data_IF_009310957801
#
_entry.id   IF_009310957801
#
_cell.length_a   1.000
_cell.length_b   1.000
_cell.length_c   1.000
_cell.angle_alpha   90.00
_cell.angle_beta   90.00
_cell.angle_gamma   90.00
#
_symmetry.space_group_name_H-M   'P 1'
#
loop_
_entity.id
_entity.type
_entity.pdbx_description
1 polymer ?
#
# COMPACT_ATOMS: atom_id res chain seq x y z
N UNK A 1 6.07 -22.30 -1.53
CA UNK A 1 5.17 -21.02 -0.89
C UNK A 1 4.98 -20.42 -1.96
N UNK A 2 3.61 -19.63 -1.67
CA UNK A 2 3.31 -18.43 -2.70
C UNK A 2 4.07 -17.44 -2.25
N UNK A 3 4.70 -16.59 -3.37
CA UNK A 3 5.83 -15.69 -3.14
C UNK A 3 4.82 -13.97 -3.06
N UNK A 4 5.86 -13.29 -1.85
CA UNK A 4 5.14 -12.42 -1.63
C UNK A 4 3.99 -11.27 -2.77
N UNK A 5 4.87 -11.60 -3.86
CA UNK A 5 4.47 -11.06 -5.17
C UNK A 5 2.54 -11.45 -5.96
N UNK A 6 3.27 -13.46 -6.03
CA UNK A 6 1.84 -14.04 -5.70
C UNK A 6 0.49 -13.48 -4.89
N UNK A 7 0.93 -13.04 -3.83
CA UNK A 7 0.05 -12.95 -3.24
C UNK A 7 -0.90 -11.42 -3.02
N UNK A 8 0.40 -10.49 -3.91
CA UNK A 8 0.01 -9.42 -4.03
C UNK A 8 -1.64 -8.96 -5.49
N UNK A 9 -0.69 -10.00 -6.10
CA UNK A 9 -1.25 -10.14 -7.57
C UNK A 9 -2.44 -10.67 -7.43
N UNK A 10 -3.06 -12.02 -6.98
CA UNK A 10 -4.28 -12.38 -5.75
C UNK A 10 -4.89 -11.45 -5.34
N UNK A 11 -4.99 -10.49 -4.17
CA UNK A 11 -5.52 -9.12 -3.71
C UNK A 11 -6.15 -8.25 -4.56
N UNK A 12 -4.56 -7.73 -5.96
CA UNK A 12 -5.33 -6.66 -7.08
C UNK A 12 -6.29 -7.38 -7.80
N UNK A 13 -6.39 -8.66 -8.03
CA UNK A 13 -7.59 -9.60 -8.83
C UNK A 13 -8.53 -9.30 -7.90
N UNK A 14 -8.73 -9.98 -6.77
CA UNK A 14 -10.14 -9.62 -6.06
C UNK A 14 -10.49 -8.27 -5.82
N UNK A 15 -9.98 -7.45 -5.91
CA UNK A 15 -10.36 -5.91 -5.44
C UNK A 15 -10.86 -5.95 -6.75
N UNK A 16 -10.04 -5.86 -8.06
CA UNK A 16 -10.23 -5.66 -9.24
C UNK A 16 -12.03 -6.07 -9.63
N UNK A 17 -12.38 -7.69 -8.83
CA UNK A 17 -13.47 -8.41 -10.08
C UNK A 17 -14.64 -7.72 -8.73
N UNK A 18 -14.89 -7.10 -7.22
CA UNK A 18 -15.38 -6.50 -6.38
C UNK A 18 -15.58 -5.22 -6.67
N UNK A 19 -14.74 -4.58 -7.06
CA UNK A 19 -14.94 -2.99 -7.44
C UNK A 19 -14.51 -2.55 -8.54
N UNK A 20 -14.37 -2.89 -10.06
CA UNK A 20 -13.95 -2.65 -11.09
C UNK A 20 -13.07 -0.73 -10.96
N UNK A 21 -14.28 0.08 -10.54
CA UNK A 21 -13.63 1.35 -9.89
C UNK A 21 -12.65 1.57 -9.61
N UNK A 22 -12.36 0.94 -8.11
CA UNK A 22 -11.43 0.68 -7.18
C UNK A 22 -10.32 -0.19 -7.68
N UNK A 23 -10.18 -1.12 -8.97
CA UNK A 23 -9.35 -1.88 -9.59
C UNK A 23 -8.83 -0.40 -10.65
N UNK A 24 -9.36 -0.05 -11.19
CA UNK A 24 -8.82 0.95 -11.60
C UNK A 24 -8.10 1.96 -11.02
N UNK A 25 -8.44 2.65 -10.39
CA UNK A 25 -7.22 3.19 -9.29
C UNK A 25 -6.21 2.63 -8.97
N UNK A 26 -6.27 1.16 -8.44
CA UNK A 26 -5.28 0.59 -7.78
C UNK A 26 -3.72 0.84 -9.07
N UNK A 27 -4.34 0.63 -10.18
CA UNK A 27 -3.20 0.76 -11.31
C UNK A 27 -2.17 2.07 -10.83
N UNK A 28 -2.63 3.04 -10.30
CA UNK A 28 -1.89 4.24 -10.03
C UNK A 28 -1.10 4.23 -8.71
N UNK A 29 -1.53 2.93 -7.87
CA UNK A 29 -0.89 2.59 -6.38
C UNK A 29 0.23 1.63 -6.43
N UNK A 30 0.93 1.44 -5.60
CA UNK A 30 1.59 0.36 -5.65
C UNK A 30 0.92 -0.38 -4.30
N UNK A 31 1.34 -1.62 -4.56
CA UNK A 31 0.91 -2.38 -3.04
C UNK A 31 1.74 -3.49 -2.68
N UNK A 32 1.94 -3.77 -1.32
CA UNK A 32 2.95 -4.47 -0.50
C UNK A 32 2.84 -5.54 -0.06
N UNK A 33 3.16 -6.57 0.48
CA UNK A 33 2.56 -7.51 1.62
C UNK A 33 3.90 -7.07 2.51
N UNK A 34 3.26 -6.74 3.52
CA UNK A 34 4.05 -6.02 5.04
C UNK A 34 4.13 -6.99 6.14
N UNK A 35 4.92 -7.63 6.42
CA UNK A 35 5.21 -8.37 7.67
C UNK A 35 5.78 -7.82 9.21
N UNK A 36 4.89 -7.81 10.00
CA UNK A 36 4.97 -6.95 11.37
C UNK A 36 5.09 -7.93 12.56
N UNK A 37 6.01 -7.87 13.31
CA UNK A 37 5.76 -8.56 14.36
C UNK A 37 5.13 -7.69 15.57
N UNK A 38 4.48 -8.21 16.42
CA UNK A 38 3.67 -7.88 17.26
C UNK A 38 3.41 -8.63 18.98
N UNK A 39 3.60 -8.31 20.08
CA UNK A 39 3.32 -8.95 21.07
C UNK A 39 4.48 -9.46 21.95
N UNK A 40 4.20 -9.98 22.98
CA UNK A 40 4.99 -10.84 23.95
C UNK A 40 4.31 -12.31 23.73
N UNK A 41 5.36 -13.28 23.85
CA UNK A 41 6.25 -13.18 22.19
C UNK A 41 5.55 -12.69 21.52
N UNK A 42 6.92 -12.73 20.26
CA UNK A 42 6.61 -12.03 19.01
C UNK A 42 5.61 -12.93 17.57
N UNK A 43 4.47 -12.24 17.30
CA UNK A 43 3.38 -12.87 16.57
C UNK A 43 3.79 -12.45 15.36
N UNK A 44 4.00 -13.29 14.11
CA UNK A 44 4.15 -12.59 12.80
C UNK A 44 2.21 -12.56 12.50
N UNK A 45 2.02 -10.88 11.90
CA UNK A 45 1.05 -10.67 11.33
C UNK A 45 1.53 -9.94 10.28
N UNK A 46 0.66 -10.22 9.22
CA UNK A 46 1.05 -9.71 7.56
C UNK A 46 -0.22 -8.52 7.47
N UNK A 47 0.21 -7.52 6.67
CA UNK A 47 -0.94 -6.42 6.40
C UNK A 47 -0.76 -6.36 4.59
N UNK A 48 -2.03 -5.99 3.93
CA UNK A 48 -1.45 -5.26 2.84
C UNK A 48 -1.47 -3.88 3.06
N UNK A 49 -0.45 -3.14 2.43
CA UNK A 49 -0.60 -1.79 2.05
C UNK A 49 -0.43 -1.43 1.14
N UNK A 50 -1.33 -0.17 0.46
CA UNK A 50 -1.66 0.17 -0.10
C UNK A 50 -1.13 1.46 -0.50
N UNK A 51 -0.24 2.36 -1.13
CA UNK A 51 0.45 3.08 -1.05
C UNK A 51 0.11 3.94 -2.47
N UNK A 52 -0.53 5.21 -2.16
CA UNK A 52 -1.28 5.95 -3.37
C UNK A 52 -0.80 7.21 -3.21
N UNK A 53 -0.86 7.84 -4.50
CA UNK A 53 -0.33 9.49 -4.20
C UNK A 53 -1.36 10.14 -3.60
N UNK A 54 -0.91 11.41 -3.25
CA UNK A 54 -2.42 12.15 -2.13
C UNK A 54 -3.03 12.53 -2.82
N UNK A 55 -3.63 12.53 -4.36
CA UNK A 55 -4.60 13.01 -4.96
C UNK A 55 -5.67 12.09 -4.81
N UNK A 56 -5.17 10.69 -4.87
CA UNK A 56 -6.29 9.58 -5.11
C UNK A 56 -6.05 8.98 -3.55
N UNK A 57 -5.44 9.38 -3.02
CA UNK A 57 -5.33 9.12 -1.10
C UNK A 57 -6.86 9.41 -0.56
N UNK A 58 -7.74 10.04 -0.67
CA UNK A 58 -8.85 10.37 -0.35
C UNK A 58 -10.31 9.27 -0.75
N UNK A 59 -9.89 9.38 -1.79
CA UNK A 59 -10.66 8.38 -3.36
C UNK A 59 -10.70 6.42 -2.84
N UNK A 60 -9.21 6.44 -2.22
CA UNK A 60 -8.59 4.76 -2.49
C UNK A 60 -9.35 4.68 -0.96
N UNK A 61 -9.46 5.51 0.53
CA UNK A 61 -9.30 5.60 1.54
C UNK A 61 -10.71 5.48 1.68
N UNK A 62 -11.61 5.95 0.80
CA UNK A 62 -13.47 5.88 0.74
C UNK A 62 -13.51 4.35 0.74
N UNK A 63 -12.90 3.37 0.39
CA UNK A 63 -13.34 1.93 -0.03
C UNK A 63 -12.05 0.94 0.70
N UNK A 64 -11.49 1.54 2.06
CA UNK A 64 -10.98 0.44 3.19
C UNK A 64 -11.67 -0.63 3.38
N UNK A 65 -12.79 -0.22 3.54
CA UNK A 65 -13.69 -1.57 3.79
C UNK A 65 -13.62 -2.85 2.71
N UNK A 66 -13.83 -2.43 1.43
CA UNK A 66 -13.36 -3.13 0.35
C UNK A 66 -12.07 -3.59 0.24
N UNK A 67 -11.02 -2.81 0.45
CA UNK A 67 -9.73 -3.30 0.75
C UNK A 67 -9.55 -4.50 1.92
N UNK A 68 -9.90 -4.38 3.26
CA UNK A 68 -9.89 -5.12 4.06
C UNK A 68 -11.04 -6.49 3.87
N UNK A 69 -11.84 -6.53 3.52
CA UNK A 69 -12.72 -7.82 3.08
C UNK A 69 -11.87 -8.56 2.34
N UNK A 70 -11.02 -7.95 0.98
CA UNK A 70 -10.47 -8.49 0.10
C UNK A 70 -9.41 -8.98 0.75
N UNK A 71 -8.22 -8.78 1.23
CA UNK A 71 -7.52 -9.44 2.63
C UNK A 71 -7.82 -10.34 3.26
N UNK A 72 -8.85 -10.47 3.91
CA UNK A 72 -9.38 -11.38 4.97
C UNK A 72 -9.50 -12.70 4.08
N UNK A 73 -10.55 -12.17 2.87
CA UNK A 73 -10.73 -13.46 2.00
C UNK A 73 -9.36 -14.34 1.29
N UNK A 74 -8.21 -13.92 1.54
CA UNK A 74 -6.26 -13.97 1.38
C UNK A 74 -6.07 -15.00 2.82
N UNK A 75 -6.79 -14.75 3.46
CA UNK A 75 -6.21 -15.41 5.01
C UNK A 75 -5.04 -14.22 5.60
N UNK A 76 -4.74 -12.75 5.35
CA UNK A 76 -4.22 -11.78 5.64
C UNK A 76 -4.99 -11.01 6.49
N UNK A 77 -4.56 -10.40 7.71
CA UNK A 77 -5.18 -9.80 8.68
C UNK A 77 -5.96 -8.69 8.37
N UNK A 78 -5.46 -7.74 7.83
CA UNK A 78 -5.41 -6.63 7.52
C UNK A 78 -5.11 -5.47 5.45
N UNK A 79 -5.93 -4.71 5.43
CA UNK A 79 -5.55 -4.16 4.02
C UNK A 79 -5.50 -2.12 4.42
N UNK A 80 -4.29 -1.65 4.41
CA UNK A 80 -4.04 -0.04 4.82
C UNK A 80 -4.00 0.75 4.09
N UNK A 81 -4.44 1.75 3.88
CA UNK A 81 -4.36 2.47 2.65
C UNK A 81 -2.98 3.92 3.41
N UNK A 82 -2.05 3.83 2.65
CA UNK A 82 -0.77 5.08 2.88
C UNK A 82 -0.72 6.02 1.82
N UNK A 83 -0.29 7.31 2.13
CA UNK A 83 0.31 8.05 1.22
C UNK A 83 1.16 8.32 0.95
N UNK A 84 1.77 7.96 -0.21
CA UNK A 84 2.93 7.37 -0.74
C UNK A 84 3.89 8.64 -0.53
N UNK A 85 2.64 10.00 -0.60
CA UNK A 85 4.14 11.90 -0.74
C UNK A 85 4.83 11.60 0.40
N UNK A 86 3.62 11.05 1.66
CA UNK A 86 3.76 11.07 2.94
C UNK A 86 5.19 9.90 3.55
N UNK A 87 5.68 8.88 2.62
CA UNK A 87 6.50 8.02 3.10
C UNK A 87 7.84 8.64 3.29
N UNK A 88 8.18 9.72 2.65
CA UNK A 88 9.79 10.88 2.41
C UNK A 88 9.44 11.22 3.42
N UNK A 89 8.62 11.72 4.39
CA UNK A 89 8.36 12.63 5.68
C UNK A 89 7.78 11.44 6.95
N UNK A 90 7.99 10.42 6.95
CA UNK A 90 7.67 9.14 7.83
C UNK A 90 8.73 8.87 8.81
N UNK A 91 9.39 9.17 9.80
CA UNK A 91 10.69 9.29 10.17
C UNK A 91 11.11 7.66 10.69
N UNK A 92 9.85 6.59 10.77
CA UNK A 92 9.56 5.55 10.69
C UNK A 92 10.19 4.67 9.40
N UNK A 93 9.85 5.07 8.26
CA UNK A 93 10.31 5.11 7.00
C UNK A 93 11.84 4.52 6.52
N UNK A 94 12.05 3.09 6.35
CA UNK A 94 13.41 2.66 6.19
C UNK A 94 13.41 2.82 4.69
N UNK A 95 12.75 3.75 3.64
CA UNK A 95 12.96 3.74 2.17
C UNK A 95 14.00 4.20 1.85
N UNK A 96 14.62 5.22 1.96
CA UNK A 96 16.03 5.77 2.42
C UNK A 96 17.29 4.57 2.33
N UNK A 97 17.26 3.77 3.47
CA UNK A 97 18.36 2.99 3.30
C UNK A 97 17.80 1.62 2.43
N UNK A 98 16.91 1.04 2.20
CA UNK A 98 16.46 0.13 1.37
C UNK A 98 16.35 0.51 -0.03
N UNK A 99 15.86 1.51 -0.73
CA UNK A 99 16.04 1.77 -1.81
C UNK A 99 16.27 3.75 -1.96
N UNK A 100 17.07 4.15 -1.98
CA UNK A 100 18.09 5.47 -1.90
C UNK A 100 17.28 5.99 -3.60
N UNK A 101 17.35 5.47 -4.48
CA UNK A 101 16.73 6.36 -5.73
C UNK A 101 15.57 6.52 -5.69
N UNK A 102 14.66 5.12 -5.31
CA UNK A 102 13.40 5.63 -4.91
C UNK A 102 12.94 7.01 -4.50
N UNK A 103 13.66 7.15 -3.25
CA UNK A 103 13.25 8.03 -2.42
C UNK A 103 13.65 9.19 -2.57
N UNK A 104 14.81 9.40 -3.97
CA UNK A 104 15.46 10.77 -3.81
C UNK A 104 14.00 11.23 -4.97
N UNK A 105 13.53 10.20 -6.10
CA UNK A 105 12.41 10.28 -6.99
C UNK A 105 11.35 10.84 -6.42
N UNK A 106 11.05 10.37 -5.32
CA UNK A 106 9.79 11.01 -4.59
C UNK A 106 10.14 12.44 -4.05
N UNK A 107 11.23 12.67 -3.20
CA UNK A 107 11.44 13.88 -3.26
C UNK A 107 11.69 14.76 -3.80
N UNK A 108 12.01 14.18 -5.39
CA UNK A 108 11.37 15.37 -6.34
C UNK A 108 10.27 15.40 -6.84
N UNK A 109 9.39 14.62 -6.68
CA UNK A 109 7.69 14.40 -7.00
C UNK A 109 7.48 15.53 -6.20
N UNK A 110 6.97 15.51 -4.62
CA UNK A 110 7.02 16.21 -4.00
C UNK A 110 7.60 17.70 -4.03
N UNK A 111 8.46 17.90 -4.10
CA UNK A 111 9.48 19.32 -4.25
C UNK A 111 8.82 19.79 -4.96
N UNK A 112 8.25 19.61 -6.33
CA UNK A 112 7.73 20.25 -7.39
C UNK A 112 6.23 20.72 -6.78
N UNK A 113 5.80 22.03 -7.09
CA UNK A 113 4.66 23.44 -6.74
C UNK A 113 3.70 21.94 -7.85
N UNK A 114 2.49 22.01 -7.41
CA UNK A 114 1.70 21.80 -8.08
C UNK A 114 1.30 22.84 -8.96
N UNK A 115 1.70 22.84 -9.98
CA UNK A 115 0.77 24.08 -11.00
C UNK A 115 -0.49 23.48 -11.17
N UNK A 116 -0.99 24.47 -10.56
CA UNK A 116 -2.42 24.56 -10.29
C UNK A 116 -3.26 24.99 -11.87
#
# INVERSE_FOLDING_TARGET
>A
MLTEEVLVQKFTTVVKQRCPKLGGLLQHCHVELVNSYWGKPPQLSQHFVVYSPDQLFPLINAYKAILRRAAKDLGISEAICMNATRIIRDPASTLKQKDPVLWLELQWLVAKPLER
#
